data_IF_680197350743
#
_entry.id   IF_680197350743
#
_cell.length_a   1.000
_cell.length_b   1.000
_cell.length_c   1.000
_cell.angle_alpha   90.00
_cell.angle_beta   90.00
_cell.angle_gamma   90.00
#
_symmetry.space_group_name_H-M   'P 1'
#
loop_
_entity.id
_entity.type
_entity.pdbx_description
1 polymer ?
#
# COMPACT_ATOMS: atom_id res chain seq x y z
N UNK A 1 1.73 3.43 -19.04
CA UNK A 1 0.83 4.67 -18.55
C UNK A 1 -0.71 3.52 -18.38
N UNK A 2 -0.47 4.38 -16.68
CA UNK A 2 -1.84 3.20 -16.29
C UNK A 2 -2.92 3.54 -17.86
N UNK A 3 -4.14 2.79 -17.46
CA UNK A 3 -5.34 3.09 -18.08
C UNK A 3 -6.33 4.21 -17.31
N UNK A 4 -6.41 5.35 -17.94
CA UNK A 4 -7.26 6.23 -17.44
C UNK A 4 -8.69 5.37 -16.89
N UNK A 5 -9.02 4.86 -15.69
CA UNK A 5 -10.11 4.72 -14.99
C UNK A 5 -11.27 5.57 -14.95
N UNK A 6 -12.51 5.15 -15.39
CA UNK A 6 -13.73 6.23 -14.87
C UNK A 6 -13.76 7.02 -14.21
N UNK A 7 -13.71 8.09 -14.13
CA UNK A 7 -14.06 9.15 -12.75
C UNK A 7 -14.95 8.45 -11.61
N UNK A 8 -14.29 8.37 -10.25
CA UNK A 8 -15.55 7.93 -9.58
C UNK A 8 -16.73 8.81 -9.22
N UNK A 9 -17.79 7.70 -9.11
CA UNK A 9 -18.82 8.14 -9.03
C UNK A 9 -19.32 8.14 -7.99
N UNK A 10 -20.23 9.60 -7.63
CA UNK A 10 -20.89 9.14 -5.93
C UNK A 10 -22.36 10.10 -6.35
N UNK A 11 -23.57 9.40 -5.63
CA UNK A 11 -25.29 10.31 -5.49
C UNK A 11 -25.00 11.28 -4.26
N UNK A 12 -23.67 11.47 -3.39
CA UNK A 12 -23.88 12.33 -2.86
C UNK A 12 -22.92 13.15 -2.58
N UNK A 13 -23.79 14.47 -2.59
CA UNK A 13 -23.64 16.04 -3.35
C UNK A 13 -22.17 16.43 -2.75
N UNK A 14 -22.10 16.26 -1.02
CA UNK A 14 -21.11 17.07 -0.56
C UNK A 14 -19.65 16.43 -0.75
N UNK A 15 -19.91 14.74 -1.33
CA UNK A 15 -18.47 14.01 -1.67
C UNK A 15 -18.27 14.02 -3.22
N UNK A 16 -19.24 14.17 -3.92
CA UNK A 16 -19.32 15.39 -5.37
C UNK A 16 -17.81 16.69 -5.83
N UNK A 17 -18.91 17.66 -4.35
CA UNK A 17 -17.66 18.68 -4.46
C UNK A 17 -16.62 18.19 -3.96
N UNK A 18 -15.97 17.58 -3.00
CA UNK A 18 -14.83 17.36 -2.57
C UNK A 18 -13.91 16.54 -3.77
N UNK A 19 -14.56 15.64 -4.49
CA UNK A 19 -13.74 15.01 -5.52
C UNK A 19 -13.35 16.06 -6.71
N UNK A 20 -14.10 16.89 -7.69
CA UNK A 20 -14.35 17.35 -8.33
C UNK A 20 -14.31 17.07 -9.20
N UNK A 21 -12.57 17.17 -10.21
CA UNK A 21 -12.04 16.77 -11.70
C UNK A 21 -11.81 15.19 -11.19
N UNK A 22 -11.30 15.04 -9.96
CA UNK A 22 -10.80 13.84 -9.39
C UNK A 22 -10.73 12.66 -10.24
N UNK A 23 -9.63 11.90 -10.70
CA UNK A 23 -9.83 10.25 -11.42
C UNK A 23 -8.42 9.49 -10.95
N UNK A 24 -9.38 8.20 -10.82
CA UNK A 24 -9.03 7.13 -10.67
C UNK A 24 -7.47 6.95 -11.60
N UNK A 25 -6.57 6.50 -10.63
CA UNK A 25 -5.53 6.08 -11.45
C UNK A 25 -5.12 4.72 -10.95
N UNK A 26 -4.17 3.70 -11.72
CA UNK A 26 -3.76 2.54 -11.36
C UNK A 26 -2.27 2.75 -11.18
N UNK A 27 -2.01 2.87 -10.08
CA UNK A 27 -0.43 3.05 -9.64
C UNK A 27 0.38 1.84 -9.95
N UNK A 28 0.13 0.28 -9.74
CA UNK A 28 0.69 -0.85 -9.67
C UNK A 28 -0.88 -1.77 -10.31
N UNK A 29 -0.51 -2.96 -11.58
CA UNK A 29 -1.08 -3.81 -12.19
C UNK A 29 -1.12 -5.11 -12.14
N UNK A 30 0.11 -5.09 -11.34
CA UNK A 30 1.31 -6.98 -11.52
C UNK A 30 0.99 -7.33 -9.76
N UNK A 31 0.01 -7.00 -8.87
CA UNK A 31 -0.36 -7.57 -7.89
C UNK A 31 -1.52 -8.61 -8.03
N UNK A 32 -1.03 -9.74 -7.06
CA UNK A 32 -2.43 -10.84 -7.24
C UNK A 32 -3.47 -10.07 -6.60
N UNK A 33 -3.80 -9.92 -5.82
CA UNK A 33 -4.35 -9.29 -4.22
C UNK A 33 -4.08 -8.61 -3.68
N UNK A 34 -4.74 -7.16 -4.03
CA UNK A 34 -3.79 -5.63 -3.13
C UNK A 34 -4.72 -5.65 -2.03
N UNK A 35 -4.34 -5.91 -0.98
CA UNK A 35 -5.04 -5.80 0.45
C UNK A 35 -3.95 -4.53 1.43
N UNK A 36 -4.92 -3.67 2.52
CA UNK A 36 -4.08 -2.75 3.51
C UNK A 36 -3.67 -2.09 3.16
N UNK A 37 -3.81 -1.01 2.61
CA UNK A 37 -2.88 0.31 1.54
C UNK A 37 -2.74 0.85 3.32
N UNK A 38 -1.53 1.28 3.28
CA UNK A 38 -0.97 2.50 4.68
C UNK A 38 0.12 3.32 4.34
N UNK A 39 0.04 4.91 4.30
CA UNK A 39 0.39 5.39 4.03
C UNK A 39 1.92 5.68 4.76
N UNK A 40 3.13 5.23 4.67
CA UNK A 40 4.49 5.66 5.51
C UNK A 40 4.83 7.19 5.18
N UNK A 41 4.87 7.67 6.26
CA UNK A 41 5.19 9.32 5.98
C UNK A 41 6.23 9.52 6.09
N UNK A 42 7.32 9.03 6.79
CA UNK A 42 9.04 8.89 6.93
C UNK A 42 9.52 8.24 6.02
N UNK A 43 8.91 7.80 4.89
CA UNK A 43 9.71 7.30 3.54
C UNK A 43 8.94 7.57 2.55
N UNK A 44 7.77 8.53 2.56
CA UNK A 44 6.60 9.00 1.56
C UNK A 44 6.37 7.50 0.74
N UNK A 45 5.50 6.82 1.12
CA UNK A 45 5.79 5.34 0.17
C UNK A 45 3.81 5.13 0.65
N UNK A 46 3.40 4.40 -0.45
CA UNK A 46 2.68 3.90 0.05
C UNK A 46 2.50 2.10 -0.01
N UNK A 47 2.25 1.80 1.14
CA UNK A 47 2.28 0.48 1.50
C UNK A 47 1.22 -0.13 1.01
N UNK A 48 1.15 -1.65 0.97
CA UNK A 48 0.19 -2.32 0.84
C UNK A 48 0.95 -4.02 0.88
N UNK A 49 -0.08 -4.73 0.91
CA UNK A 49 0.00 -6.24 0.74
C UNK A 49 -0.50 -6.89 -0.60
N UNK A 50 0.20 -7.31 -1.51
CA UNK A 50 -0.38 -8.87 -2.09
C UNK A 50 -0.14 -10.13 -1.32
N UNK A 51 -1.40 -10.15 -1.04
CA UNK A 51 -1.72 -11.18 0.23
C UNK A 51 -1.32 -12.36 -0.62
N UNK A 52 -1.85 -12.82 -1.75
CA UNK A 52 -1.47 -14.21 -2.37
C UNK A 52 -0.57 -14.16 -3.16
N UNK A 53 0.68 -13.13 -3.41
CA UNK A 53 1.83 -12.94 -4.42
C UNK A 53 2.31 -12.89 -2.70
N UNK A 54 2.05 -13.19 -1.36
CA UNK A 54 3.02 -13.20 -0.50
C UNK A 54 3.94 -12.11 -0.29
N UNK A 55 3.88 -10.84 -0.64
CA UNK A 55 4.61 -9.66 -0.92
C UNK A 55 4.64 -8.34 0.39
N UNK A 56 4.48 -7.65 0.10
CA UNK A 56 4.45 -6.39 1.17
C UNK A 56 5.92 -5.42 -0.15
N UNK A 57 4.31 -4.36 -1.00
CA UNK A 57 5.11 -3.75 -1.77
C UNK A 57 4.93 -2.40 -1.36
N UNK A 58 5.69 -1.83 -1.77
CA UNK A 58 5.81 -0.20 -2.17
C UNK A 58 6.09 0.34 -2.71
N UNK A 59 4.59 1.63 -3.20
CA UNK A 59 4.78 2.70 -4.41
C UNK A 59 5.24 3.78 -3.58
N UNK A 60 6.55 4.67 -4.58
CA UNK A 60 6.73 6.15 -4.50
C UNK A 60 6.27 7.00 -5.29
N UNK A 61 6.07 8.46 -4.77
CA UNK A 61 6.00 9.27 -5.83
C UNK A 61 6.25 9.20 -6.84
N UNK A 62 7.68 8.95 -7.27
CA UNK A 62 8.85 8.85 -8.69
C UNK A 62 8.07 7.91 -9.37
N UNK A 63 6.49 6.70 -9.11
CA UNK A 63 6.32 5.91 -9.81
C UNK A 63 6.42 4.77 -9.53
N UNK A 64 8.29 4.45 -8.80
CA UNK A 64 8.64 2.98 -8.79
C UNK A 64 8.03 2.60 -7.66
N UNK A 65 7.77 0.70 -7.90
CA UNK A 65 7.35 -0.34 -6.39
C UNK A 65 8.46 -0.83 -6.37
N UNK A 66 8.73 -0.87 -5.35
CA UNK A 66 9.57 -2.36 -4.36
C UNK A 66 8.55 -2.83 -3.55
N UNK A 67 9.28 -4.50 -3.79
CA UNK A 67 9.36 -5.17 -2.75
C UNK A 67 9.72 -5.42 -1.41
N UNK A 68 9.09 -4.65 -0.44
CA UNK A 68 9.64 -4.15 0.50
C UNK A 68 9.88 -5.49 1.82
N UNK A 69 9.14 -6.77 1.74
CA UNK A 69 9.15 -8.17 2.46
C UNK A 69 8.57 -9.11 0.80
N UNK A 70 8.85 -9.88 1.08
CA UNK A 70 9.00 -10.90 -0.03
C UNK A 70 8.86 -12.44 1.27
N UNK A 71 7.81 -13.72 0.39
CA UNK A 71 7.85 -14.64 1.06
C UNK A 71 6.98 -14.30 2.47
N UNK A 72 5.76 -13.55 2.69
CA UNK A 72 5.53 -13.37 3.60
C UNK A 72 4.56 -14.55 4.33
N UNK A 73 4.02 -14.51 5.77
CA UNK A 73 2.85 -15.46 5.96
C UNK A 73 1.80 -14.79 5.54
N UNK A 74 1.36 -14.69 4.41
CA UNK A 74 0.13 -14.49 4.09
C UNK A 74 -0.15 -12.87 4.85
N UNK A 75 0.56 -11.66 4.60
CA UNK A 75 0.38 -10.28 5.01
C UNK A 75 -1.02 -9.77 4.77
N UNK A 76 -1.77 -9.47 5.30
CA UNK A 76 -2.90 -8.92 5.11
C UNK A 76 -2.83 -7.15 4.82
N UNK A 77 -3.84 -7.00 6.30
CA UNK A 77 -3.88 -5.35 7.05
C UNK A 77 -2.45 -4.75 7.42
N UNK A 78 -1.89 -3.49 6.67
CA UNK A 78 -0.75 -2.71 7.43
C UNK A 78 -1.03 -1.14 8.29
N UNK A 79 -0.13 -1.09 9.28
CA UNK A 79 0.04 -0.15 9.55
C UNK A 79 1.12 0.80 9.84
N UNK A 80 1.45 2.09 9.96
CA UNK A 80 2.63 2.45 10.42
C UNK A 80 2.25 3.02 12.16
N UNK A 81 3.09 2.86 12.98
CA UNK A 81 3.32 3.13 14.36
C UNK A 81 3.59 4.30 14.30
N UNK A 82 4.21 4.81 16.22
CA UNK A 82 4.01 5.85 16.70
C UNK A 82 5.54 6.71 16.42
N UNK A 83 6.74 5.33 16.43
CA UNK A 83 7.94 5.40 15.60
C UNK A 83 8.22 4.99 14.27
N UNK A 84 7.03 5.06 13.45
CA UNK A 84 7.28 4.76 12.36
C UNK A 84 7.53 4.24 11.56
N UNK A 85 7.55 2.66 12.57
CA UNK A 85 7.61 1.25 11.89
C UNK A 85 6.32 0.34 11.07
N UNK A 86 6.56 -0.29 10.85
CA UNK A 86 5.15 -0.81 9.67
C UNK A 86 4.90 -2.03 10.91
N UNK A 87 3.72 -2.37 10.99
CA UNK A 87 2.94 -3.08 11.56
C UNK A 87 2.19 -4.05 10.89
N UNK A 88 2.11 -5.34 11.05
CA UNK A 88 1.87 -6.43 10.02
C UNK A 88 0.53 -7.24 10.68
N UNK A 89 -0.45 -7.48 9.77
CA UNK A 89 -1.54 -8.65 10.13
C UNK A 89 -0.71 -9.91 9.30
N UNK A 90 -0.51 -10.87 9.98
CA UNK A 90 -0.11 -12.09 9.24
C UNK A 90 -1.40 -13.47 9.56
N UNK A 91 -2.17 -13.22 8.41
CA UNK A 91 -2.86 -14.34 8.41
C UNK A 91 -2.31 -15.75 8.49
N UNK A 92 -1.30 -16.32 7.66
CA UNK A 92 -0.62 -17.61 8.04
C UNK A 92 -0.47 -17.76 9.12
N UNK A 93 0.11 -16.90 10.13
CA UNK A 93 0.94 -16.92 11.17
C UNK A 93 -0.02 -16.72 12.48
N UNK A 94 -1.32 -15.85 12.20
CA UNK A 94 -2.33 -15.65 13.10
C UNK A 94 -1.83 -14.52 14.48
N UNK A 95 -0.72 -13.85 13.55
CA UNK A 95 -0.06 -12.66 14.46
C UNK A 95 -0.14 -11.70 14.28
N UNK A 96 -0.50 -10.52 15.41
CA UNK A 96 0.49 -8.96 14.08
C UNK A 96 2.15 -9.19 14.66
N UNK A 97 2.92 -8.52 13.62
CA UNK A 97 4.07 -8.54 13.73
C UNK A 97 5.12 -7.23 13.35
N UNK A 98 5.83 -6.59 13.55
CA UNK A 98 6.51 -5.32 13.74
C UNK A 98 7.78 -5.28 13.22
N UNK A 99 8.00 -5.10 11.74
CA UNK A 99 9.22 -4.87 11.24
C UNK A 99 10.19 -3.79 12.10
N UNK A 100 10.98 -4.40 12.73
CA UNK A 100 12.07 -3.96 13.76
C UNK A 100 12.97 -2.72 13.23
N UNK A 101 13.48 -3.13 11.71
CA UNK A 101 14.09 -2.16 11.06
C UNK A 101 14.38 -2.06 9.22
N UNK A 102 13.66 -1.55 8.64
CA UNK A 102 13.38 -1.71 7.61
C UNK A 102 13.67 -0.77 6.57
N UNK A 103 15.13 -0.51 6.11
CA UNK A 103 15.29 0.31 4.78
C UNK A 103 15.99 0.06 4.00
N UNK A 104 15.40 -0.08 3.07
CA UNK A 104 16.18 -0.65 1.66
C UNK A 104 17.63 0.01 1.77
N UNK A 105 17.96 -1.00 1.32
CA UNK A 105 19.59 -0.50 0.94
C UNK A 105 19.67 1.07 0.37
N UNK A 106 18.63 0.93 -0.68
CA UNK A 106 18.94 2.18 -1.65
C UNK A 106 18.36 3.62 -0.51
N UNK A 107 17.78 3.18 0.85
CA UNK A 107 17.33 3.96 1.40
C UNK A 107 17.87 4.41 2.70
N UNK A 108 19.23 3.73 3.31
CA UNK A 108 19.93 3.92 4.04
C UNK A 108 20.90 5.34 3.95
#
# INVERSE_FOLDING_TARGET
VPADCDPPRTTHAALAARLGDARLLTLYDQATWSEGPTWWEAQRTLVWSDLVGRRVLGWREDGAVDVLLDATAFTNGNAVDAQQRLVHCEHGRRAITRSARWLPRRWA
#
